data_IF_991450853958
#
_entry.id   IF_991450853958
#
_cell.length_a   1.000
_cell.length_b   1.000
_cell.length_c   1.000
_cell.angle_alpha   90.00
_cell.angle_beta   90.00
_cell.angle_gamma   90.00
#
_symmetry.space_group_name_H-M   'P 1'
#
loop_
_entity.id
_entity.type
_entity.pdbx_description
1 polymer ?
#
# COMPACT_ATOMS: atom_id res chain seq x y z
N UNK A 1 -13.25 23.55 -16.15
CA UNK A 1 -13.66 22.59 -14.94
C UNK A 1 -12.11 23.16 -13.74
N UNK A 2 -12.44 23.18 -12.61
CA UNK A 2 -11.85 23.42 -11.75
C UNK A 2 -11.52 22.13 -10.82
N UNK A 3 -10.23 21.87 -10.70
CA UNK A 3 -9.53 20.62 -10.19
C UNK A 3 -10.33 20.55 -8.75
N UNK A 4 -10.39 19.48 -8.55
CA UNK A 4 -11.42 18.53 -7.27
C UNK A 4 -10.06 19.29 -6.14
N UNK A 5 -10.53 19.41 -4.88
CA UNK A 5 -10.25 19.31 -3.40
C UNK A 5 -9.63 17.91 -3.07
N UNK A 6 -8.15 18.34 -2.96
CA UNK A 6 -7.19 16.73 -2.68
C UNK A 6 -6.84 17.19 -1.41
N UNK A 7 -6.74 15.98 -0.55
CA UNK A 7 -6.74 15.95 0.51
C UNK A 7 -5.49 14.45 0.84
N UNK A 8 -3.68 14.63 1.43
CA UNK A 8 -3.65 13.40 1.34
C UNK A 8 -3.79 12.92 3.29
N UNK A 9 -3.65 12.11 2.95
CA UNK A 9 -3.58 11.24 4.61
C UNK A 9 -2.74 10.02 4.61
N UNK A 10 -2.28 9.98 5.91
CA UNK A 10 -1.24 9.06 6.09
C UNK A 10 -2.12 7.31 6.49
N UNK A 11 -1.61 6.12 5.84
CA UNK A 11 -2.26 5.01 6.25
C UNK A 11 -2.29 4.59 7.95
N UNK A 12 -2.92 4.62 8.11
CA UNK A 12 -3.06 4.36 10.25
C UNK A 12 -4.46 3.11 10.48
N UNK A 13 -4.80 2.85 11.33
CA UNK A 13 -5.52 2.31 11.83
C UNK A 13 -6.93 2.85 11.68
N UNK A 14 -6.51 4.24 11.46
CA UNK A 14 -7.94 5.39 11.50
C UNK A 14 -8.29 5.30 10.07
N UNK A 15 -7.67 5.38 9.27
CA UNK A 15 -7.66 5.06 7.52
C UNK A 15 -8.63 3.83 6.92
N UNK A 16 -7.78 2.80 7.80
CA UNK A 16 -8.11 1.59 7.67
C UNK A 16 -9.21 0.96 6.39
N UNK A 17 -10.61 1.50 7.07
CA UNK A 17 -12.11 1.42 6.45
C UNK A 17 -11.98 1.83 4.74
N UNK A 18 -11.22 3.61 4.65
CA UNK A 18 -10.89 3.80 3.84
C UNK A 18 -10.34 3.22 2.73
N UNK A 19 -9.43 2.70 3.17
CA UNK A 19 -8.12 1.89 2.68
C UNK A 19 -8.91 0.42 2.22
N UNK A 20 -9.99 -0.14 2.84
CA UNK A 20 -10.85 -1.21 2.65
C UNK A 20 -11.74 -0.63 1.47
N UNK A 21 -12.43 0.37 1.17
CA UNK A 21 -12.90 0.98 -0.07
C UNK A 21 -12.30 1.09 -1.15
N UNK A 22 -11.30 1.86 -0.51
CA UNK A 22 -10.01 1.59 -2.36
C UNK A 22 -10.23 0.21 -3.10
N UNK A 23 -9.47 -0.31 -2.06
CA UNK A 23 -9.08 -1.81 -2.18
C UNK A 23 -10.55 -2.75 -2.03
N UNK A 24 -11.30 -2.36 -3.00
CA UNK A 24 -12.63 -3.66 -3.07
C UNK A 24 -13.00 -4.28 -4.61
N UNK A 25 -13.68 -5.27 -4.73
CA UNK A 25 -14.19 -5.59 -5.64
C UNK A 25 -14.89 -5.06 -6.78
N UNK A 26 -15.98 -3.86 -6.46
CA UNK A 26 -16.41 -2.44 -7.03
C UNK A 26 -15.35 -1.81 -7.66
N UNK A 27 -13.80 -1.31 -7.32
CA UNK A 27 -12.55 -1.03 -8.13
C UNK A 27 -11.97 -1.65 -8.72
N UNK A 28 -12.24 -3.07 -8.98
CA UNK A 28 -11.30 -4.25 -9.19
C UNK A 28 -10.22 -4.43 -8.93
N UNK A 29 -10.21 -3.81 -7.44
CA UNK A 29 -8.60 -3.60 -6.55
C UNK A 29 -8.44 -4.74 -5.73
N UNK A 30 -10.21 -5.26 -5.47
CA UNK A 30 -10.27 -6.10 -4.04
C UNK A 30 -9.40 -7.12 -3.82
N UNK A 31 -8.45 -7.91 -4.82
CA UNK A 31 -7.48 -8.94 -4.99
C UNK A 31 -6.39 -8.53 -4.27
N UNK A 32 -6.04 -7.52 -4.49
CA UNK A 32 -4.34 -7.17 -4.42
C UNK A 32 -3.77 -6.96 -3.03
N UNK A 33 -4.67 -5.63 -2.18
CA UNK A 33 -4.42 -5.06 -1.01
C UNK A 33 -3.15 -4.80 -0.38
N UNK A 34 -2.29 -4.31 -1.86
CA UNK A 34 -0.75 -3.66 -1.97
C UNK A 34 0.01 -4.31 -1.05
N UNK A 35 0.55 -5.66 -1.39
CA UNK A 35 1.04 -6.58 -0.38
C UNK A 35 2.07 -7.23 -1.32
N UNK A 36 1.96 -6.87 -2.09
CA UNK A 36 3.55 -7.50 -3.69
C UNK A 36 4.61 -6.88 -3.22
N UNK A 37 4.69 -6.21 -2.93
CA UNK A 37 6.29 -5.53 -2.53
C UNK A 37 6.79 -6.28 -0.90
N UNK A 38 5.88 -6.93 -0.41
CA UNK A 38 6.01 -7.21 1.02
C UNK A 38 6.26 -9.05 1.19
N UNK A 39 6.33 -9.52 0.04
CA UNK A 39 6.17 -11.24 -0.42
C UNK A 39 7.68 -11.06 -1.43
N UNK A 40 8.56 -12.33 -0.83
CA UNK A 40 9.73 -12.29 -1.43
C UNK A 40 9.96 -12.52 -2.79
N UNK A 41 9.01 -12.91 -3.91
CA UNK A 41 8.93 -13.69 -5.16
C UNK A 41 7.45 -13.43 -6.03
N UNK A 42 7.62 -13.20 -7.12
CA UNK A 42 6.31 -12.42 -8.13
C UNK A 42 5.99 -14.13 -8.37
N UNK A 43 6.57 -15.38 -8.15
CA UNK A 43 5.32 -16.89 -7.90
C UNK A 43 4.33 -16.76 -6.97
N UNK A 44 4.90 -16.10 -5.51
CA UNK A 44 4.47 -16.40 -4.40
C UNK A 44 3.61 -15.37 -4.50
N UNK A 45 3.36 -14.25 -4.84
CA UNK A 45 2.28 -13.29 -5.16
C UNK A 45 1.24 -13.41 -6.14
N UNK A 46 1.63 -14.51 -7.21
CA UNK A 46 0.50 -15.13 -8.10
C UNK A 46 -0.09 -16.07 -7.53
N UNK A 47 0.55 -16.87 -6.82
CA UNK A 47 -0.05 -17.87 -5.78
C UNK A 47 -1.18 -17.68 -4.94
N UNK A 48 -0.89 -16.52 -4.85
CA UNK A 48 -2.13 -16.28 -3.60
C UNK A 48 -3.33 -16.00 -3.54
N UNK A 49 -4.36 -15.45 -2.48
CA UNK A 49 -5.72 -15.34 -2.70
C UNK A 49 -6.06 -14.15 -2.17
N UNK A 50 -7.25 -13.57 -2.63
CA UNK A 50 -7.32 -11.44 -2.28
C UNK A 50 -7.50 -11.62 -0.40
N UNK A 51 -8.14 -13.00 0.39
CA UNK A 51 -7.69 -13.06 2.03
C UNK A 51 -6.13 -13.74 2.13
N UNK A 52 -5.64 -14.18 1.90
CA UNK A 52 -3.90 -13.98 2.08
C UNK A 52 -3.32 -12.71 2.05
N UNK A 53 -3.76 -11.75 0.64
CA UNK A 53 -3.46 -10.92 0.60
C UNK A 53 -3.86 -9.66 1.81
N UNK A 54 -5.02 -9.79 2.28
CA UNK A 54 -5.98 -9.17 2.86
C UNK A 54 -5.14 -9.25 4.07
N UNK A 55 -4.89 -10.54 4.73
CA UNK A 55 -4.38 -10.73 6.09
C UNK A 55 -3.19 -10.79 6.20
N UNK A 56 -2.07 -10.75 5.25
CA UNK A 56 -1.24 -10.03 6.04
C UNK A 56 -1.16 -8.49 5.96
N UNK A 57 -1.76 -7.73 4.76
CA UNK A 57 -1.96 -6.53 4.97
C UNK A 57 -2.53 -6.28 6.60
N UNK A 58 -3.41 -6.70 7.30
CA UNK A 58 -3.67 -6.40 8.46
C UNK A 58 -2.81 -6.74 9.58
N UNK A 59 -1.94 -8.20 9.28
CA UNK A 59 -0.88 -8.20 10.17
C UNK A 59 0.18 -6.84 10.09
N UNK A 60 0.68 -6.46 8.77
CA UNK A 60 1.50 -5.06 8.82
C UNK A 60 0.80 -3.94 9.60
N UNK A 61 -0.29 -3.77 9.15
CA UNK A 61 -0.70 -3.17 9.72
C UNK A 61 -1.03 -2.87 11.64
N UNK A 62 -0.75 -3.95 12.09
CA UNK A 62 -1.11 -4.37 13.79
C UNK A 62 0.58 -3.80 14.06
N UNK A 63 1.33 -4.20 12.73
CA UNK A 63 2.60 -4.52 13.03
C UNK A 63 3.14 -2.92 13.36
N UNK A 64 2.45 -1.88 13.07
CA UNK A 64 3.26 -0.16 12.79
C UNK A 64 3.69 -0.15 11.27
N UNK A 65 3.28 -1.06 10.41
CA UNK A 65 3.94 -0.83 8.92
C UNK A 65 3.11 -0.07 8.35
N UNK A 66 2.99 1.08 8.46
CA UNK A 66 2.21 2.54 7.58
C UNK A 66 2.92 2.66 6.53
N UNK A 67 3.31 1.72 5.42
CA UNK A 67 3.66 2.15 4.28
C UNK A 67 2.92 2.89 3.23
N UNK A 68 2.58 3.48 3.33
CA UNK A 68 1.30 4.07 2.19
C UNK A 68 0.33 5.66 2.61
N UNK A 69 -0.21 6.47 1.44
CA UNK A 69 -1.06 7.12 1.53
C UNK A 69 -2.51 7.28 1.11
N UNK A 70 -3.60 7.63 1.55
CA UNK A 70 -4.90 7.99 1.07
C UNK A 70 -4.88 9.08 0.43
N UNK A 71 -5.45 9.43 -1.16
CA UNK A 71 -5.93 10.40 -1.50
C UNK A 71 -7.12 10.88 -1.39
N UNK A 72 -7.57 11.53 -1.04
CA UNK A 72 -8.92 11.51 -0.24
C UNK A 72 -9.47 12.93 -1.59
N UNK A 73 -10.54 13.15 -2.66
CA UNK A 73 -10.76 14.10 -3.66
C UNK A 73 -12.38 14.24 -3.01
N UNK A 74 -12.60 15.82 -3.01
CA UNK A 74 -13.92 16.01 -2.15
C UNK A 74 -14.52 15.58 -0.86
N UNK A 75 -13.28 14.94 -0.36
CA UNK A 75 -13.73 14.22 0.94
C UNK A 75 -13.93 12.57 1.01
N UNK A 76 -13.79 11.64 -0.32
CA UNK A 76 -14.40 10.74 -0.63
C UNK A 76 -12.80 9.78 -0.90
N UNK A 77 -12.64 8.87 -0.17
CA UNK A 77 -11.30 7.95 -0.79
C UNK A 77 -11.13 7.61 -2.00
N UNK A 78 -10.05 8.24 -2.97
CA UNK A 78 -10.01 7.70 -4.17
C UNK A 78 -8.86 6.92 -4.70
N UNK A 79 -7.94 7.38 -3.81
CA UNK A 79 -6.46 6.41 -4.52
C UNK A 79 -5.49 5.78 -3.26
N UNK A 80 -4.99 5.07 -3.66
CA UNK A 80 -4.08 4.71 -2.74
C UNK A 80 -2.33 4.23 -3.24
N UNK A 81 -1.64 5.26 -2.56
CA UNK A 81 0.27 5.22 -2.56
C UNK A 81 0.90 4.87 -1.65
N UNK A 82 1.24 2.99 -2.28
CA UNK A 82 2.47 2.74 -0.89
C UNK A 82 3.76 3.52 -1.40
N UNK A 83 4.36 4.16 -0.21
CA UNK A 83 5.16 4.87 -0.22
C UNK A 83 6.21 4.29 1.39
N UNK A 84 7.65 4.30 1.42
CA UNK A 84 8.13 3.84 2.61
C UNK A 84 9.74 3.89 2.11
N UNK A 85 10.50 3.45 3.29
CA UNK A 85 11.95 3.14 3.02
C UNK A 85 12.16 2.13 1.94
N UNK A 86 12.81 1.92 1.44
CA UNK A 86 13.34 0.44 0.17
C UNK A 86 13.61 -0.59 0.49
N UNK A 87 14.17 -0.07 1.91
CA UNK A 87 15.04 -1.18 3.10
C UNK A 87 13.86 -2.04 3.81
N UNK A 88 12.86 -1.72 3.83
CA UNK A 88 11.88 -2.06 5.10
C UNK A 88 10.67 -3.46 3.70
N UNK A 89 10.73 -2.90 2.28
CA UNK A 89 9.97 -3.79 1.65
C UNK A 89 10.94 -4.84 1.39
N UNK A 90 10.43 -6.35 1.21
CA UNK A 90 11.22 -7.62 1.70
C UNK A 90 11.66 -7.80 -0.04
N UNK A 91 10.57 -7.83 -1.32
CA UNK A 91 11.12 -8.39 -1.96
C UNK A 91 12.60 -7.28 -2.70
N UNK A 92 12.35 -6.30 -2.10
CA UNK A 92 13.29 -4.82 -2.62
C UNK A 92 14.89 -5.47 -1.67
N UNK A 93 15.14 -5.34 -0.92
CA UNK A 93 15.91 -5.98 -0.04
C UNK A 93 17.30 -6.64 -0.95
N UNK A 94 17.05 -7.54 -1.45
CA UNK A 94 17.70 -8.78 -2.00
C UNK A 94 18.62 -7.97 -3.55
N UNK A 95 17.88 -7.46 -4.49
CA UNK A 95 17.93 -6.11 -5.60
C UNK A 95 19.27 -5.58 -5.22
N UNK A 96 20.31 -5.37 -5.87
CA UNK A 96 21.16 -4.52 -5.76
C UNK A 96 20.74 -2.77 -5.77
N UNK A 97 21.49 -2.49 -4.99
CA UNK A 97 20.78 -1.57 -3.71
C UNK A 97 21.60 -0.25 -4.99
N UNK A 98 20.90 0.80 -5.89
CA UNK A 98 21.35 1.95 -5.99
C UNK A 98 21.32 2.72 -4.75
N UNK A 99 22.86 2.63 -4.56
CA UNK A 99 22.73 3.75 -3.57
C UNK A 99 22.54 5.36 -3.58
N UNK A 100 21.41 5.60 -3.43
CA UNK A 100 21.03 7.37 -3.50
C UNK A 100 21.99 7.63 -2.18
N UNK A 101 22.71 8.24 -2.26
CA UNK A 101 23.41 8.95 -1.24
C UNK A 101 22.76 10.05 -0.70
N UNK A 102 22.41 9.92 0.76
CA UNK A 102 22.13 11.14 1.25
C UNK A 102 22.82 12.15 1.35
N UNK A 103 22.86 13.36 0.25
CA UNK A 103 23.13 14.70 0.55
C UNK A 103 22.52 14.96 2.46
N UNK A 104 23.80 15.32 2.55
CA UNK A 104 24.19 15.57 4.12
C UNK A 104 24.64 17.32 3.76
#
# INVERSE_FOLDING_TARGET
MSAPALELRAFSPETWADFRRIHCEANDTGWCSCVAWWVETWDEFKGRSAAENLAQREALCRAGEYDGYLLYAEGEPAAWCQVGPRDRLVKLRGGGVLRGGVLS
#
